data_IF_583018999087
#
_entry.id   IF_583018999087
#
_cell.length_a   1.000
_cell.length_b   1.000
_cell.length_c   1.000
_cell.angle_alpha   90.00
_cell.angle_beta   90.00
_cell.angle_gamma   90.00
#
_symmetry.space_group_name_H-M   'P 1'
#
loop_
_entity.id
_entity.type
_entity.pdbx_description
1 polymer ?
#
# COMPACT_ATOMS: atom_id res chain seq x y z
N UNK A 1 -0.33 7.77 -0.91
CA UNK A 1 -0.41 7.12 0.32
C UNK A 1 0.64 7.61 1.56
N UNK A 2 0.15 7.10 3.09
CA UNK A 2 0.77 7.15 3.71
C UNK A 2 1.06 6.53 4.81
N UNK A 3 2.05 6.18 5.36
CA UNK A 3 2.46 5.55 5.88
C UNK A 3 2.74 5.46 7.79
N UNK A 4 2.13 4.91 8.76
CA UNK A 4 2.62 4.99 10.22
C UNK A 4 2.74 3.60 10.73
N UNK A 5 3.98 4.13 12.15
CA UNK A 5 4.20 3.04 12.36
C UNK A 5 4.50 3.21 13.50
N UNK A 6 4.27 2.47 14.35
CA UNK A 6 4.20 2.76 15.80
C UNK A 6 4.61 1.69 16.97
N UNK A 7 4.79 1.61 17.98
CA UNK A 7 5.06 0.60 19.41
C UNK A 7 6.68 0.28 19.48
N UNK A 8 7.28 0.14 20.62
CA UNK A 8 8.29 0.15 20.94
C UNK A 8 9.49 -0.07 19.85
N UNK A 9 9.29 -1.45 19.54
CA UNK A 9 10.08 -1.95 18.51
C UNK A 9 9.71 -1.60 16.93
N UNK A 10 8.94 -0.85 17.00
CA UNK A 10 8.40 -0.78 15.42
C UNK A 10 7.42 -1.86 14.72
N UNK A 11 7.21 -3.06 15.50
CA UNK A 11 6.24 -3.97 14.90
C UNK A 11 4.69 -3.52 14.73
N UNK A 12 4.54 -2.43 15.19
CA UNK A 12 2.94 -2.47 13.99
C UNK A 12 3.31 -1.05 13.14
N UNK A 13 2.90 -1.60 11.89
CA UNK A 13 3.07 -1.03 10.92
C UNK A 13 1.42 -0.89 10.64
N UNK A 14 0.47 0.85 9.84
CA UNK A 14 -0.19 0.73 9.14
C UNK A 14 0.07 1.19 8.20
N UNK A 15 -0.18 1.04 6.46
CA UNK A 15 -0.18 1.53 5.54
C UNK A 15 -1.73 2.25 5.01
N UNK A 16 -1.82 3.20 4.51
CA UNK A 16 -3.20 3.83 3.89
C UNK A 16 -2.81 4.63 2.71
N UNK A 17 -4.25 4.06 1.81
CA UNK A 17 -4.49 4.91 0.61
C UNK A 17 -5.47 5.97 1.34
N UNK A 18 -5.13 7.26 1.41
CA UNK A 18 -5.79 8.21 1.86
C UNK A 18 -6.01 9.30 0.86
N UNK A 19 -7.03 9.79 0.33
CA UNK A 19 -7.28 11.10 -0.28
C UNK A 19 -7.19 12.74 0.76
N UNK A 20 -7.02 12.57 2.10
CA UNK A 20 -6.41 13.54 2.98
C UNK A 20 -4.68 13.52 3.08
N UNK A 21 -4.41 15.02 3.16
CA UNK A 21 -3.57 15.58 3.35
C UNK A 21 -2.75 15.79 4.44
N UNK A 22 -3.14 15.43 5.65
CA UNK A 22 -2.64 15.31 7.14
C UNK A 22 -1.77 14.39 6.97
N UNK A 23 -0.73 14.38 7.91
CA UNK A 23 0.52 13.71 7.98
C UNK A 23 0.27 12.67 9.23
N UNK A 24 -0.70 13.37 9.93
CA UNK A 24 -1.54 12.45 11.57
C UNK A 24 -2.77 12.62 11.08
N UNK A 25 -2.71 10.78 11.37
CA UNK A 25 -4.07 10.30 10.81
C UNK A 25 -4.55 9.22 11.66
N UNK A 26 -5.61 8.78 11.96
CA UNK A 26 -6.23 7.73 12.54
C UNK A 26 -6.83 6.89 11.13
N UNK A 27 -6.38 5.66 11.09
CA UNK A 27 -6.74 4.98 9.64
C UNK A 27 -8.11 4.65 10.01
N UNK A 28 -8.90 4.97 8.81
CA UNK A 28 -10.82 4.81 8.94
C UNK A 28 -11.03 3.82 7.28
N UNK A 29 -11.37 2.57 8.04
CA UNK A 29 -11.38 1.59 6.83
C UNK A 29 -12.47 1.66 5.98
N UNK A 30 -13.92 2.57 6.86
CA UNK A 30 -15.03 3.14 5.56
C UNK A 30 -14.54 4.21 4.79
N UNK A 31 -13.19 4.90 4.87
CA UNK A 31 -12.55 6.03 3.77
C UNK A 31 -11.38 5.83 3.09
N UNK A 32 -10.61 4.95 3.99
CA UNK A 32 -9.31 4.66 3.64
C UNK A 32 -8.97 2.76 3.14
N UNK A 33 -8.65 2.92 2.02
CA UNK A 33 -7.38 1.42 2.27
C UNK A 33 -6.33 1.30 3.67
N UNK A 34 -6.99 0.39 3.86
CA UNK A 34 -6.16 0.06 5.39
C UNK A 34 -5.25 -0.81 5.03
N UNK A 35 -4.26 -1.29 5.47
CA UNK A 35 -3.28 -2.25 4.71
C UNK A 35 -2.20 -2.46 6.29
N UNK A 36 -2.20 -3.82 7.26
CA UNK A 36 -1.99 -4.07 8.13
C UNK A 36 -0.82 -4.56 8.31
N UNK A 37 0.11 -4.71 8.98
CA UNK A 37 1.79 -5.26 9.48
C UNK A 37 2.46 -5.19 8.52
N UNK A 38 4.04 -5.67 8.70
CA UNK A 38 4.72 -5.04 8.47
C UNK A 38 5.94 -5.74 6.90
N UNK A 39 4.32 -6.10 5.73
CA UNK A 39 3.94 -6.27 4.67
C UNK A 39 4.99 -5.00 4.07
N UNK A 40 5.80 -5.18 2.80
CA UNK A 40 6.35 -4.19 1.63
C UNK A 40 4.57 -3.96 0.65
N UNK A 41 4.51 -3.09 -0.02
CA UNK A 41 3.40 -2.87 -0.77
C UNK A 41 4.39 -2.09 -1.73
N UNK A 42 4.00 -2.66 -2.92
CA UNK A 42 4.68 -1.48 -3.81
C UNK A 42 3.54 -0.76 -5.50
N UNK A 43 3.73 0.15 -5.71
CA UNK A 43 2.18 0.64 -6.80
C UNK A 43 2.73 1.35 -7.51
N UNK A 44 2.10 1.67 -8.54
CA UNK A 44 2.45 2.49 -9.86
C UNK A 44 1.02 3.18 -9.70
N UNK A 45 1.08 4.54 -10.49
CA UNK A 45 0.38 5.32 -10.92
C UNK A 45 0.13 4.47 -12.93
N UNK A 46 -0.42 4.56 -13.60
CA UNK A 46 -0.92 4.62 -15.18
C UNK A 46 -2.30 5.02 -15.61
N UNK A 47 -1.95 6.41 -16.09
CA UNK A 47 -2.76 6.97 -16.35
C UNK A 47 -3.95 7.03 -15.28
N UNK A 48 -5.41 7.17 -15.29
CA UNK A 48 -6.27 6.88 -14.02
C UNK A 48 -6.10 6.06 -13.50
N UNK A 49 -5.55 4.92 -13.31
CA UNK A 49 -5.56 3.94 -12.37
C UNK A 49 -4.45 3.48 -11.95
N UNK A 50 -4.72 3.74 -10.60
CA UNK A 50 -3.99 3.00 -9.48
C UNK A 50 -3.36 1.84 -8.77
N UNK A 51 -2.58 1.15 -9.43
CA UNK A 51 -2.43 -0.38 -9.49
C UNK A 51 -1.37 -0.52 -8.14
N UNK A 52 -1.69 -1.43 -7.07
CA UNK A 52 -1.23 -2.12 -5.82
C UNK A 52 -0.69 -3.33 -5.70
N UNK A 53 0.44 -3.55 -5.32
CA UNK A 53 0.85 -4.62 -5.31
C UNK A 53 1.08 -5.12 -4.04
N UNK A 54 0.27 -6.29 -3.58
CA UNK A 54 0.24 -6.10 -1.87
C UNK A 54 0.28 -7.73 -1.60
N UNK A 55 0.55 -8.84 -0.56
CA UNK A 55 0.33 -9.84 -0.38
C UNK A 55 -1.26 -10.10 0.24
N UNK A 56 -1.41 -8.59 0.85
CA UNK A 56 -2.73 -9.03 1.38
C UNK A 56 -4.37 -7.89 0.97
N UNK A 57 -4.95 -7.92 0.00
CA UNK A 57 -5.91 -7.08 -0.38
C UNK A 57 -6.47 -6.54 0.70
N UNK A 58 -6.50 -5.43 0.71
CA UNK A 58 -7.61 -4.65 1.66
C UNK A 58 -8.88 -4.34 1.38
N UNK A 59 -9.80 -4.35 2.11
CA UNK A 59 -11.34 -3.84 1.92
C UNK A 59 -11.84 -3.19 1.08
N UNK A 60 -12.26 -2.69 0.40
CA UNK A 60 -12.75 -1.39 -0.74
C UNK A 60 -13.40 -0.65 0.42
N UNK A 61 -13.11 0.91 0.35
CA UNK A 61 -13.53 1.37 1.40
C UNK A 61 -15.09 2.06 0.93
N UNK A 62 -16.31 1.87 1.67
CA UNK A 62 -17.76 2.60 1.10
C UNK A 62 -17.82 4.01 0.93
N UNK A 63 -17.06 4.92 1.45
CA UNK A 63 -16.92 6.41 1.21
C UNK A 63 -15.51 6.54 0.50
N UNK A 64 -14.61 5.76 -0.42
CA UNK A 64 -13.81 6.25 -0.81
C UNK A 64 -13.65 6.76 -2.20
N UNK A 65 -13.16 8.24 -2.58
CA UNK A 65 -13.61 9.04 -3.26
C UNK A 65 -11.95 9.34 -3.98
N UNK A 66 -11.93 8.82 -5.09
CA UNK A 66 -10.73 9.17 -5.71
C UNK A 66 -11.46 9.66 -7.61
N UNK A 67 -10.46 11.03 -8.05
CA UNK A 67 -10.62 10.50 -9.33
C UNK A 67 -9.60 9.01 -10.06
N UNK A 68 -9.15 8.46 -9.49
CA UNK A 68 -8.02 7.16 -9.81
C UNK A 68 -8.95 5.98 -9.47
N UNK A 69 -8.60 4.94 -10.79
CA UNK A 69 -9.59 3.48 -9.87
C UNK A 69 -8.37 2.55 -9.58
N UNK A 70 -8.12 2.23 -8.35
CA UNK A 70 -7.79 1.78 -7.72
C UNK A 70 -8.03 0.12 -7.71
N UNK A 71 -6.82 -0.45 -8.11
CA UNK A 71 -6.55 -2.13 -8.43
C UNK A 71 -5.58 -2.82 -7.49
N UNK A 72 -5.77 -3.70 -6.89
CA UNK A 72 -5.04 -4.35 -5.79
C UNK A 72 -5.01 -5.38 -6.55
N UNK A 73 -3.54 -6.05 -6.70
CA UNK A 73 -3.07 -7.39 -7.42
C UNK A 73 -2.07 -8.04 -6.02
N UNK A 74 -3.12 -9.23 -5.85
CA UNK A 74 -2.26 -10.22 -4.31
C UNK A 74 -1.16 -10.58 -5.34
N UNK A 75 -0.03 -9.95 -4.48
CA UNK A 75 0.87 -10.88 -5.04
C UNK A 75 1.18 -12.36 -4.46
N UNK A 76 1.42 -13.21 -5.41
CA UNK A 76 1.90 -14.59 -4.90
C UNK A 76 2.90 -15.10 -4.46
N UNK A 77 3.35 -15.58 -3.61
CA UNK A 77 4.92 -16.36 -3.08
C UNK A 77 6.06 -16.03 -3.87
N UNK A 78 6.05 -16.20 -5.36
CA UNK A 78 7.77 -16.27 -6.54
C UNK A 78 7.25 -14.83 -6.93
N UNK A 79 6.18 -13.92 -7.59
CA UNK A 79 6.06 -12.82 -7.80
C UNK A 79 6.60 -11.92 -6.46
N UNK A 80 6.07 -12.04 -5.58
CA UNK A 80 6.39 -11.47 -4.08
C UNK A 80 8.11 -11.78 -4.00
N UNK A 81 8.62 -12.95 -4.21
CA UNK A 81 10.35 -12.85 -4.31
C UNK A 81 11.01 -11.80 -5.11
N UNK A 82 10.38 -11.68 -6.59
CA UNK A 82 11.30 -10.64 -7.54
C UNK A 82 11.47 -9.32 -7.14
N UNK A 83 9.93 -9.04 -6.73
CA UNK A 83 9.16 -7.76 -6.34
C UNK A 83 10.09 -7.33 -4.70
N UNK A 84 10.65 -8.37 -3.90
CA UNK A 84 11.16 -8.10 -2.29
C UNK A 84 12.04 -8.38 -2.79
N UNK A 85 13.00 -9.57 -3.14
CA UNK A 85 13.95 -9.66 -2.62
C UNK A 85 15.64 -9.32 -3.72
N UNK A 86 14.39 -9.22 -5.06
CA UNK A 86 15.69 -9.13 -6.03
C UNK A 86 15.43 -7.55 -6.30
N UNK A 87 14.52 -6.71 -6.12
CA UNK A 87 14.81 -5.45 -5.92
C UNK A 87 14.30 -4.64 -7.58
N UNK A 88 13.80 -5.74 -7.90
CA UNK A 88 12.95 -5.73 -9.54
C UNK A 88 12.21 -5.11 -9.92
N UNK A 89 11.41 -4.59 -8.46
CA UNK A 89 10.36 -3.06 -8.47
C UNK A 89 10.79 -2.06 -9.56
N UNK A 90 12.24 -1.32 -9.00
CA UNK A 90 12.62 -0.46 -9.95
C UNK A 90 12.81 -0.36 -11.24
N UNK A 91 12.52 -2.05 -11.92
CA UNK A 91 12.89 -2.32 -13.10
C UNK A 91 11.46 -2.27 -13.82
N UNK A 92 11.10 -2.03 -12.75
CA UNK A 92 9.05 -2.19 -12.94
C UNK A 92 8.87 -1.07 -13.54
N UNK A 93 8.97 0.06 -12.50
CA UNK A 93 8.80 1.55 -12.30
C UNK A 93 7.73 1.72 -11.38
N UNK A 94 7.74 0.68 -10.24
CA UNK A 94 7.09 0.75 -9.55
C UNK A 94 7.87 1.00 -8.18
N UNK A 95 6.90 2.09 -7.21
CA UNK A 95 7.69 2.53 -5.89
C UNK A 95 6.85 1.76 -4.42
N UNK A 96 8.11 1.39 -3.48
CA UNK A 96 8.31 0.92 -2.66
C UNK A 96 7.42 1.94 -1.64
N UNK A 97 6.01 1.38 -0.59
CA UNK A 97 5.89 1.46 0.59
C UNK A 97 5.94 0.32 1.78
N UNK A 98 6.95 0.74 3.14
CA UNK A 98 7.46 -0.46 3.91
C UNK A 98 8.22 -0.33 4.43
N UNK A 99 8.98 -0.76 5.60
CA UNK A 99 9.99 -0.45 6.39
C UNK A 99 11.37 -0.37 5.44
N UNK A 100 12.46 0.25 6.05
CA UNK A 100 13.62 0.61 4.96
C UNK A 100 14.02 -0.47 5.71
#
# INVERSE_FOLDING_TARGET
MKQMTWGLTGDKQVSVISNSDSANFIPQRSREYVYEGLSDIYYKLQHDTLFIYTPTIAPVPQYFRTPYKVIQIKLSNPEAIDLFVNHEYKKKGLTKIGPE
#
